data_IF_003854116825
#
_entry.id   IF_003854116825
#
_cell.length_a   1.000
_cell.length_b   1.000
_cell.length_c   1.000
_cell.angle_alpha   90.00
_cell.angle_beta   90.00
_cell.angle_gamma   90.00
#
_symmetry.space_group_name_H-M   'P 1'
#
loop_
_entity.id
_entity.type
_entity.pdbx_description
1 polymer ?
#
# COMPACT_ATOMS: atom_id res chain seq x y z
N UNK A 1 4.20 18.13 15.96
CA UNK A 1 5.37 18.49 15.38
C UNK A 1 5.39 20.12 15.63
N UNK A 2 6.15 20.63 15.78
CA UNK A 2 6.72 21.92 16.25
C UNK A 2 7.94 22.32 14.85
N UNK A 3 7.75 22.22 13.78
CA UNK A 3 8.60 22.20 12.49
C UNK A 3 8.95 24.36 12.88
N UNK A 4 10.66 24.37 12.50
CA UNK A 4 11.13 25.90 12.32
C UNK A 4 10.34 26.24 11.44
N UNK A 5 10.60 27.79 11.15
CA UNK A 5 10.04 28.49 10.03
C UNK A 5 10.65 27.74 8.81
N UNK A 6 12.01 27.28 8.94
CA UNK A 6 12.80 27.33 8.11
C UNK A 6 12.88 25.96 7.93
N UNK A 7 12.65 25.07 8.66
CA UNK A 7 12.56 23.35 8.76
C UNK A 7 11.13 23.33 7.59
N UNK A 8 9.97 24.05 7.74
CA UNK A 8 8.73 24.03 7.23
C UNK A 8 9.10 24.52 5.69
N UNK A 9 9.80 25.65 5.21
CA UNK A 9 10.46 26.27 3.85
C UNK A 9 11.12 24.72 3.06
N UNK A 10 12.13 24.20 4.01
CA UNK A 10 12.75 23.06 3.43
C UNK A 10 11.71 21.70 2.98
N UNK A 11 10.84 21.75 3.86
CA UNK A 11 10.14 20.57 3.48
C UNK A 11 9.62 20.86 2.53
N UNK A 12 8.51 22.08 2.31
CA UNK A 12 7.77 22.52 1.11
C UNK A 12 8.35 22.86 -0.31
N UNK A 13 9.44 23.10 0.05
CA UNK A 13 10.76 22.79 -1.23
C UNK A 13 11.25 21.38 -1.85
N UNK A 14 11.30 20.82 -0.71
CA UNK A 14 10.96 18.83 -1.00
C UNK A 14 10.01 18.45 -1.09
N UNK A 15 8.89 18.54 -1.22
CA UNK A 15 7.60 18.32 -1.57
C UNK A 15 7.10 18.67 -2.83
N UNK A 16 7.46 20.13 -3.07
CA UNK A 16 7.82 20.15 -4.70
C UNK A 16 8.82 20.10 -5.80
N UNK A 17 9.46 19.16 -5.12
CA UNK A 17 10.61 18.55 -6.10
C UNK A 17 10.01 16.91 -6.02
N UNK A 18 8.90 16.44 -5.17
CA UNK A 18 8.43 15.16 -5.38
C UNK A 18 7.30 15.58 -6.41
N UNK A 19 6.18 16.45 -6.38
CA UNK A 19 5.64 16.71 -7.40
C UNK A 19 6.45 16.46 -8.18
N UNK A 20 7.19 17.59 -8.98
CA UNK A 20 8.03 17.59 -9.91
C UNK A 20 8.18 16.11 -11.01
N UNK A 21 8.59 15.34 -9.98
CA UNK A 21 8.82 13.83 -10.07
C UNK A 21 7.68 13.45 -10.76
N UNK A 22 6.45 13.38 -9.57
CA UNK A 22 5.04 12.88 -10.42
C UNK A 22 4.54 13.35 -11.18
N UNK A 23 4.87 14.76 -11.89
CA UNK A 23 4.21 15.16 -13.16
C UNK A 23 4.99 14.32 -13.95
N UNK A 24 6.34 14.07 -14.20
CA UNK A 24 6.89 13.33 -15.16
C UNK A 24 6.76 12.01 -15.11
N UNK A 25 6.29 11.51 -14.19
CA UNK A 25 5.76 10.10 -14.13
C UNK A 25 4.18 10.05 -14.89
N UNK A 26 3.56 10.67 -14.52
CA UNK A 26 2.27 11.02 -15.23
C UNK A 26 2.23 11.28 -16.67
N UNK A 27 3.34 12.05 -16.98
CA UNK A 27 3.41 12.47 -18.65
C UNK A 27 4.14 11.52 -19.11
N UNK A 28 5.05 11.01 -18.83
CA UNK A 28 5.76 9.82 -19.19
C UNK A 28 5.17 8.46 -19.79
N UNK A 29 5.04 8.22 -18.54
CA UNK A 29 4.42 6.54 -18.17
C UNK A 29 3.08 6.69 -18.01
N UNK A 30 1.80 7.74 -18.13
CA UNK A 30 1.05 7.68 -17.37
C UNK A 30 0.33 7.26 -15.84
N UNK A 31 1.95 7.10 -15.09
CA UNK A 31 1.64 7.02 -13.33
C UNK A 31 1.12 7.47 -12.67
N UNK A 32 -0.23 8.05 -12.30
CA UNK A 32 -1.04 8.88 -11.42
C UNK A 32 -0.14 8.72 -9.71
N UNK A 33 0.27 7.58 -9.43
CA UNK A 33 0.56 7.55 -8.20
C UNK A 33 2.10 6.88 -7.66
N UNK A 34 3.49 7.47 -7.23
CA UNK A 34 4.55 6.50 -7.19
C UNK A 34 4.45 6.34 -5.58
N UNK A 35 3.48 7.33 -5.23
CA UNK A 35 4.11 7.48 -2.94
C UNK A 35 3.68 6.78 -2.59
N UNK A 36 2.28 6.04 -3.12
CA UNK A 36 1.27 4.98 -2.65
C UNK A 36 1.77 3.72 -2.49
N UNK A 37 1.53 2.53 -1.92
CA UNK A 37 1.37 1.41 -1.77
C UNK A 37 2.55 0.60 -2.37
N UNK A 38 3.84 1.14 -1.82
CA UNK A 38 4.87 1.05 -2.24
C UNK A 38 5.02 1.20 -3.79
N UNK A 39 4.67 1.97 -4.18
CA UNK A 39 4.83 1.60 -5.97
C UNK A 39 6.10 2.04 -6.09
N UNK A 40 6.76 2.69 -5.23
CA UNK A 40 8.27 3.11 -5.70
C UNK A 40 9.91 1.97 -5.51
N UNK A 41 8.59 0.59 -4.91
CA UNK A 41 9.68 -0.28 -4.77
C UNK A 41 9.64 -1.45 -6.57
N UNK A 42 8.57 -1.28 -6.93
CA UNK A 42 7.89 -1.70 -8.41
C UNK A 42 8.75 -1.18 -9.39
N UNK A 43 8.92 0.55 -9.12
CA UNK A 43 9.89 1.66 -10.11
C UNK A 43 11.30 1.00 -9.91
N UNK A 44 11.45 0.40 -8.64
CA UNK A 44 12.69 -0.02 -8.75
C UNK A 44 13.45 -1.22 -9.29
N UNK A 45 12.59 -2.49 -8.87
CA UNK A 45 12.14 -3.45 -9.81
C UNK A 45 12.23 -3.23 -11.11
N UNK A 46 11.49 -2.45 -11.72
CA UNK A 46 11.91 -1.72 -13.30
C UNK A 46 13.10 -1.56 -13.76
N UNK A 47 13.53 -0.81 -12.95
CA UNK A 47 14.93 0.37 -13.43
C UNK A 47 15.74 -0.99 -13.49
N UNK A 48 16.59 -1.97 -12.28
CA UNK A 48 16.67 -3.27 -12.38
C UNK A 48 16.54 -4.34 -13.41
N UNK A 49 15.58 -4.73 -13.78
CA UNK A 49 15.43 -5.44 -14.89
C UNK A 49 15.10 -4.61 -16.02
N UNK A 50 15.19 -3.57 -16.57
CA UNK A 50 15.12 -2.70 -17.63
C UNK A 50 13.55 -3.10 -18.38
N UNK A 51 12.72 -2.74 -17.41
CA UNK A 51 11.12 -3.09 -17.74
C UNK A 51 10.83 -1.66 -17.90
N UNK A 52 9.39 -1.60 -18.55
CA UNK A 52 8.81 0.11 -18.58
C UNK A 52 7.33 -0.24 -17.97
N UNK A 53 6.92 0.21 -16.85
CA UNK A 53 6.13 0.62 -15.98
C UNK A 53 4.71 0.70 -17.30
N UNK A 54 3.64 -0.29 -16.67
CA UNK A 54 2.47 -0.32 -16.89
C UNK A 54 1.60 0.77 -16.06
N UNK A 55 1.18 1.47 -16.85
CA UNK A 55 0.28 2.02 -15.98
C UNK A 55 -1.16 1.95 -15.66
N UNK A 56 -1.48 1.76 -14.26
CA UNK A 56 -2.71 1.11 -13.76
C UNK A 56 -2.63 1.38 -12.37
N UNK A 57 -3.92 0.81 -11.86
CA UNK A 57 -4.16 0.14 -10.41
C UNK A 57 -4.11 -1.17 -10.37
N UNK A 58 -4.44 -1.30 -8.85
CA UNK A 58 -4.79 -3.00 -8.22
C UNK A 58 -5.93 -3.69 -9.46
N UNK A 59 -4.87 -4.86 -10.12
CA UNK A 59 -5.53 -5.53 -11.17
C UNK A 59 -5.16 -5.38 -12.43
N UNK A 60 -4.23 -4.67 -12.91
CA UNK A 60 -3.19 -3.77 -13.82
C UNK A 60 -1.94 -4.79 -13.99
N UNK A 61 -1.24 -5.24 -14.52
CA UNK A 61 0.09 -5.79 -14.80
C UNK A 61 1.37 -4.55 -13.97
N UNK A 62 2.30 -5.08 -13.91
CA UNK A 62 2.95 -3.49 -13.42
C UNK A 62 4.11 -3.47 -14.19
N UNK A 63 4.44 -4.37 -14.98
CA UNK A 63 5.38 -3.74 -16.04
C UNK A 63 5.51 -4.74 -17.21
N UNK A 64 6.29 -4.52 -17.91
CA UNK A 64 6.53 -5.20 -19.44
C UNK A 64 7.89 -5.03 -20.23
N UNK A 65 8.46 -5.87 -20.41
CA UNK A 65 10.00 -5.55 -21.51
C UNK A 65 9.58 -4.41 -22.55
N UNK A 66 10.58 -4.73 -23.42
CA UNK A 66 10.97 -4.13 -24.75
C UNK A 66 10.20 -4.65 -26.12
N UNK A 67 9.76 -6.06 -25.48
CA UNK A 67 9.18 -6.89 -26.61
C UNK A 67 7.67 -6.84 -26.34
N UNK A 68 7.37 -6.38 -25.47
CA UNK A 68 5.94 -5.93 -24.83
C UNK A 68 5.58 -6.99 -23.93
N UNK A 69 6.13 -8.08 -23.60
CA UNK A 69 5.34 -9.06 -22.52
C UNK A 69 5.77 -8.32 -21.43
N UNK A 70 4.62 -8.79 -20.65
CA UNK A 70 4.15 -8.19 -19.17
C UNK A 70 4.54 -9.31 -18.19
N UNK A 71 4.56 -8.96 -16.98
CA UNK A 71 5.32 -9.32 -15.55
C UNK A 71 4.17 -8.74 -14.35
N UNK A 72 4.43 -9.31 -13.72
CA UNK A 72 3.62 -9.52 -12.26
C UNK A 72 4.90 -9.38 -11.40
N UNK A 73 4.81 -8.46 -10.91
CA UNK A 73 5.65 -8.36 -9.16
C UNK A 73 4.90 -8.61 -8.12
N UNK A 74 6.04 -8.92 -7.43
CA UNK A 74 5.49 -9.12 -5.83
C UNK A 74 6.85 -8.90 -5.04
N UNK A 75 6.69 -8.36 -4.00
CA UNK A 75 7.99 -7.67 -3.06
C UNK A 75 7.99 -7.96 -1.67
N UNK A 76 8.78 -8.31 -0.98
CA UNK A 76 8.91 -7.64 0.68
C UNK A 76 10.03 -7.22 0.69
N UNK A 77 10.34 -6.77 1.62
CA UNK A 77 11.65 -5.45 2.58
C UNK A 77 11.93 -6.55 3.48
N UNK A 78 13.86 -6.35 3.44
CA UNK A 78 14.25 -6.93 4.79
C UNK A 78 13.67 -6.79 5.51
N UNK A 79 13.38 -5.38 5.98
CA UNK A 79 12.85 -5.03 7.59
C UNK A 79 11.29 -5.15 7.70
N UNK A 80 10.82 -5.84 6.74
CA UNK A 80 9.16 -6.01 6.94
C UNK A 80 9.12 -7.07 7.44
N UNK A 81 8.44 -7.83 8.88
CA UNK A 81 7.84 -8.23 10.00
C UNK A 81 7.80 -9.93 8.90
N UNK A 82 7.59 -9.96 7.51
CA UNK A 82 6.73 -10.93 6.40
C UNK A 82 7.93 -11.35 5.34
N UNK A 83 8.46 -12.07 5.76
CA UNK A 83 9.62 -12.38 4.47
C UNK A 83 9.23 -13.43 3.58
N UNK A 84 7.57 -13.44 2.67
CA UNK A 84 6.96 -13.48 2.64
C UNK A 84 6.02 -12.91 1.60
N UNK A 85 5.76 -13.70 0.01
CA UNK A 85 4.71 -12.44 -0.94
C UNK A 85 3.49 -13.50 -0.60
N UNK A 86 2.87 -12.12 -0.44
CA UNK A 86 1.26 -12.32 -0.68
C UNK A 86 0.23 -12.15 -1.47
N UNK A 87 -0.39 -13.02 -2.27
CA UNK A 87 -1.60 -13.15 -2.62
C UNK A 87 -3.03 -12.68 -2.04
N UNK A 88 -3.22 -11.30 -2.17
CA UNK A 88 -4.66 -10.38 -1.58
C UNK A 88 -5.42 -11.25 -1.77
N UNK A 89 -5.44 -12.06 -2.67
CA UNK A 89 -6.85 -12.67 -3.52
C UNK A 89 -6.64 -14.12 -4.48
N UNK A 90 -7.01 -15.01 -4.46
CA UNK A 90 -6.95 -16.31 -4.93
C UNK A 90 -7.91 -16.41 -6.15
N UNK A 91 -8.52 -15.67 -6.67
CA UNK A 91 -10.03 -15.59 -7.47
C UNK A 91 -9.20 -16.27 -9.13
N UNK A 92 -10.37 -16.68 -9.65
CA UNK A 92 -10.36 -17.71 -11.18
C UNK A 92 -9.79 -16.33 -11.47
N UNK A 93 -9.47 -15.25 -11.60
CA UNK A 93 -9.41 -14.25 -12.34
C UNK A 93 -8.14 -14.02 -12.08
N UNK A 94 -7.27 -13.65 -10.76
CA UNK A 94 -6.19 -13.77 -10.53
C UNK A 94 -5.39 -14.73 -11.24
N UNK A 95 -5.76 -16.12 -10.84
CA UNK A 95 -5.06 -17.33 -10.57
C UNK A 95 -4.97 -17.27 -13.11
N UNK A 96 -6.44 -17.00 -13.58
CA UNK A 96 -6.22 -16.21 -14.81
C UNK A 96 -5.42 -15.33 -15.58
N UNK A 97 -5.37 -14.43 -14.73
CA UNK A 97 -4.45 -13.12 -14.94
C UNK A 97 -2.63 -13.21 -14.86
N UNK A 98 -2.24 -14.46 -14.28
CA UNK A 98 -1.26 -15.05 -13.99
C UNK A 98 -0.69 -15.70 -15.28
N UNK A 99 -1.94 -16.49 -15.81
CA UNK A 99 -1.21 -17.26 -16.73
C UNK A 99 -1.16 -16.74 -18.34
N UNK A 100 -1.41 -15.27 -18.46
CA UNK A 100 -1.17 -14.76 -19.13
C UNK A 100 -0.27 -13.41 -19.43
N UNK A 101 0.89 -13.44 -18.21
CA UNK A 101 2.07 -12.74 -18.15
C UNK A 101 3.05 -14.11 -18.86
N UNK A 102 4.49 -13.03 -18.97
CA UNK A 102 5.67 -13.67 -19.23
C UNK A 102 6.38 -14.47 -17.86
N UNK A 103 5.98 -13.63 -17.47
CA UNK A 103 6.49 -13.97 -15.72
C UNK A 103 6.18 -13.29 -14.23
N UNK A 104 5.85 -13.88 -13.05
CA UNK A 104 5.52 -13.27 -12.55
C UNK A 104 7.18 -13.12 -11.58
N UNK A 105 7.95 -11.90 -10.78
CA UNK A 105 8.79 -11.79 -10.52
C UNK A 105 8.60 -11.67 -8.49
N UNK A 106 9.29 -12.65 -8.02
CA UNK A 106 9.30 -12.65 -6.43
C UNK A 106 10.58 -11.88 -5.67
N UNK A 107 10.25 -10.69 -5.87
CA UNK A 107 11.48 -9.73 -5.59
C UNK A 107 11.93 -9.48 -3.42
N UNK A 108 13.19 -9.42 -3.18
CA UNK A 108 13.37 -8.96 -2.43
C UNK A 108 14.19 -7.72 -2.04
N UNK A 109 13.68 -6.42 -1.37
CA UNK A 109 14.11 -5.69 -1.44
C UNK A 109 15.00 -5.26 0.17
N UNK A 110 16.68 -5.09 0.08
CA UNK A 110 17.49 -5.27 1.05
C UNK A 110 16.68 -3.55 1.24
N UNK A 111 16.46 -2.86 2.06
CA UNK A 111 15.84 -1.39 2.17
C UNK A 111 17.07 -1.33 4.13
N UNK A 112 18.02 -2.13 4.58
CA UNK A 112 18.66 -1.82 5.23
C UNK A 112 20.07 -0.79 4.85
N UNK A 113 20.09 -0.83 3.41
CA UNK A 113 21.15 -0.06 2.95
C UNK A 113 20.23 1.30 2.33
N UNK A 114 21.17 2.01 2.20
CA UNK A 114 20.68 3.14 1.66
C UNK A 114 21.66 3.64 0.59
N UNK A 115 21.10 3.73 -0.94
CA UNK A 115 19.86 3.63 -1.48
C UNK A 115 19.28 2.12 -0.98
N UNK A 116 17.86 1.61 -0.76
CA UNK A 116 17.47 0.68 -1.15
C UNK A 116 17.42 0.01 -2.45
N UNK A 117 17.77 -1.37 -2.86
CA UNK A 117 18.27 -2.29 -3.83
C UNK A 117 17.40 -3.36 -3.59
N UNK A 118 17.46 -3.89 -4.87
CA UNK A 118 17.03 -5.18 -5.55
C UNK A 118 18.11 -6.31 -4.78
N UNK A 119 18.33 -7.00 -4.15
CA UNK A 119 19.39 -7.67 -3.92
C UNK A 119 19.43 -9.13 -4.99
N UNK A 120 18.03 -9.76 -4.59
CA UNK A 120 17.91 -11.26 -5.56
C UNK A 120 16.26 -11.11 -5.62
N UNK A 121 15.89 -11.56 -7.18
CA UNK A 121 14.42 -12.20 -7.31
C UNK A 121 14.50 -13.77 -7.58
N UNK A 122 12.94 -14.22 -7.27
CA UNK A 122 12.80 -15.63 -8.25
C UNK A 122 11.68 -15.01 -9.41
N UNK A 123 12.11 -15.47 -10.90
CA UNK A 123 11.26 -15.20 -11.52
C UNK A 123 10.79 -16.72 -12.19
N UNK A 124 9.26 -16.71 -12.32
CA UNK A 124 8.33 -18.17 -11.87
C UNK A 124 7.54 -17.50 -13.65
N UNK A 125 7.47 -18.57 -14.28
CA UNK A 125 6.76 -18.58 -15.24
C UNK A 125 5.41 -18.28 -15.31
N UNK A 126 4.66 -17.77 -16.13
CA UNK A 126 3.40 -17.39 -16.01
C UNK A 126 2.28 -17.98 -15.36
N UNK A 127 2.45 -18.93 -16.74
CA UNK A 127 1.59 -20.43 -16.54
C UNK A 127 2.24 -21.16 -15.43
N UNK A 128 3.04 -21.44 -15.21
CA UNK A 128 3.85 -22.44 -13.88
C UNK A 128 3.14 -21.91 -12.64
N UNK A 129 3.24 -20.43 -12.77
CA UNK A 129 2.94 -19.54 -11.25
C UNK A 129 1.19 -19.54 -11.10
N UNK A 130 0.83 -19.28 -12.03
CA UNK A 130 -0.91 -19.65 -12.10
C UNK A 130 -1.29 -21.73 -11.81
N UNK A 131 -0.50 -21.99 -12.22
CA UNK A 131 -0.73 -23.45 -11.37
C UNK A 131 -0.56 -23.81 -10.06
N UNK A 132 0.54 -23.20 -9.81
CA UNK A 132 1.30 -23.34 -8.70
C UNK A 132 -0.02 -22.56 -7.43
N UNK A 133 -0.55 -21.57 -7.65
CA UNK A 133 -1.26 -20.39 -6.99
C UNK A 133 -3.08 -21.71 -6.94
N UNK A 134 -3.15 -22.02 -8.21
CA UNK A 134 -3.97 -22.86 -7.80
C UNK A 134 -4.55 -23.69 -7.33
N UNK A 135 -3.12 -24.85 -7.39
CA UNK A 135 -3.20 -26.25 -6.34
C UNK A 135 -2.96 -25.49 -4.94
N UNK A 136 -2.48 -24.39 -4.26
CA UNK A 136 -2.12 -24.34 -3.32
C UNK A 136 -3.55 -23.50 -2.67
N UNK A 137 -4.49 -22.75 -3.60
CA UNK A 137 -5.59 -22.95 -3.73
C UNK A 137 -6.60 -24.04 -2.91
N UNK A 138 -6.55 -24.53 -3.76
CA UNK A 138 -7.54 -26.07 -3.63
C UNK A 138 -6.89 -26.84 -2.43
N UNK A 139 -5.87 -27.11 -2.18
CA UNK A 139 -5.12 -27.56 -1.18
C UNK A 139 -5.33 -26.82 0.33
N UNK A 140 -5.47 -25.60 0.24
CA UNK A 140 -6.24 -24.67 1.45
C UNK A 140 -7.46 -24.79 1.63
N UNK A 141 -8.47 -25.34 0.09
CA UNK A 141 -9.84 -25.32 0.39
C UNK A 141 -10.03 -26.76 1.15
N UNK A 142 -9.44 -27.54 0.81
CA UNK A 142 -9.54 -28.88 0.86
C UNK A 142 -9.24 -29.72 2.35
N UNK A 143 -7.76 -28.97 2.75
CA UNK A 143 -7.23 -29.22 4.22
C UNK A 143 -9.03 -28.79 5.41
N UNK A 144 -9.81 -27.72 5.08
CA UNK A 144 -10.52 -27.23 5.99
C UNK A 144 -9.70 -27.38 7.91
N UNK A 145 -8.71 -26.45 7.92
CA UNK A 145 -7.96 -26.93 9.22
C UNK A 145 -8.64 -26.79 10.20
N UNK A 146 -8.65 -27.66 11.06
CA UNK A 146 -9.66 -27.96 12.46
C UNK A 146 -9.50 -26.11 12.88
N UNK A 147 -10.82 -25.58 13.28
CA UNK A 147 -10.28 -24.52 14.32
C UNK A 147 -9.36 -22.91 12.74
N UNK A 148 -9.12 -22.84 12.07
CA UNK A 148 -8.54 -22.08 11.12
C UNK A 148 -9.29 -21.29 9.98
N UNK A 149 -10.04 -21.12 10.08
CA UNK A 149 -10.77 -20.39 8.75
C UNK A 149 -9.93 -19.32 7.87
N UNK A 150 -9.30 -19.68 6.86
CA UNK A 150 -8.68 -18.24 6.65
C UNK A 150 -9.48 -17.21 5.85
N UNK A 151 -10.15 -16.38 6.65
CA UNK A 151 -11.00 -15.26 6.38
C UNK A 151 -10.03 -14.09 5.38
N UNK A 152 -9.22 -13.95 5.34
CA UNK A 152 -8.56 -13.03 4.38
C UNK A 152 -8.41 -13.51 3.27
N UNK A 153 -8.69 -14.73 2.84
CA UNK A 153 -7.90 -15.40 1.67
C UNK A 153 -6.83 -14.94 0.81
N UNK A 154 -6.11 -14.81 1.99
CA UNK A 154 -4.59 -14.77 1.54
C UNK A 154 -4.22 -15.85 1.47
N UNK A 155 -3.07 -16.13 -0.05
CA UNK A 155 -1.99 -17.38 -0.09
C UNK A 155 -0.69 -16.82 -0.23
N UNK A 156 0.45 -17.11 0.77
CA UNK A 156 2.13 -16.64 0.92
C UNK A 156 2.81 -17.48 0.07
N UNK A 157 3.68 -17.09 -0.75
CA UNK A 157 3.94 -17.76 -1.61
C UNK A 157 5.51 -17.07 -0.34
N UNK A 158 6.71 -18.71 -0.21
CA UNK A 158 8.03 -18.16 0.50
C UNK A 158 8.67 -18.53 -0.59
N UNK A 159 10.36 -18.17 -0.72
CA UNK A 159 11.16 -18.26 -1.18
C UNK A 159 12.09 -20.23 -1.25
N UNK A 160 11.84 -20.63 0.17
CA UNK A 160 11.75 -21.94 0.19
C UNK A 160 10.70 -22.72 -0.70
N UNK A 161 9.79 -22.56 -0.74
CA UNK A 161 8.51 -22.85 -1.47
C UNK A 161 8.63 -22.97 -2.83
N UNK A 162 9.30 -21.63 -3.48
CA UNK A 162 9.50 -21.75 -4.87
C UNK A 162 10.58 -22.65 -5.23
N UNK A 163 11.94 -22.54 -4.54
CA UNK A 163 12.74 -23.11 -4.67
C UNK A 163 13.11 -24.60 -4.51
N UNK A 164 11.96 -24.82 -3.31
CA UNK A 164 11.90 -26.80 -3.60
C UNK A 164 10.46 -27.65 -4.33
N UNK A 165 9.51 -26.61 -4.34
CA UNK A 165 8.29 -27.34 -4.74
C UNK A 165 8.28 -26.40 -6.98
N UNK A 166 9.09 -25.91 -7.18
CA UNK A 166 9.44 -25.44 -8.48
C UNK A 166 10.66 -25.44 -9.03
N UNK A 167 11.44 -25.69 -7.94
CA UNK A 167 12.81 -26.20 -8.49
C UNK A 167 13.71 -24.82 -9.02
N UNK A 168 13.18 -23.46 -8.98
CA UNK A 168 13.74 -22.47 -9.40
C UNK A 168 14.80 -21.88 -8.28
N UNK A 169 15.39 -21.41 -8.84
CA UNK A 169 16.75 -20.80 -8.06
C UNK A 169 16.73 -18.98 -8.02
N UNK A 170 17.12 -18.62 -6.83
CA UNK A 170 17.70 -17.08 -6.44
C UNK A 170 18.09 -16.59 -7.61
N UNK A 171 17.82 -15.57 -8.09
CA UNK A 171 18.49 -14.35 -9.08
C UNK A 171 19.29 -13.44 -7.89
N UNK A 172 20.43 -13.06 -8.23
CA UNK A 172 21.62 -12.46 -7.82
C UNK A 172 21.42 -11.27 -8.67
N UNK A 173 21.34 -9.95 -8.06
CA UNK A 173 21.56 -8.97 -8.83
C UNK A 173 22.55 -7.55 -7.24
N UNK A 174 24.03 -8.13 -8.17
CA UNK A 174 25.15 -7.39 -7.28
C UNK A 174 25.24 -5.75 -6.58
N UNK A 175 25.09 -5.21 -8.32
CA UNK A 175 25.21 -3.65 -8.98
C UNK A 175 23.71 -2.74 -9.03
N UNK A 176 23.61 -1.81 -8.35
CA UNK A 176 22.40 -0.74 -8.76
C UNK A 176 22.65 -0.29 -9.81
N UNK A 177 21.67 -1.04 -11.51
CA UNK A 177 21.21 -0.77 -12.42
C UNK A 177 21.30 1.11 -12.44
N UNK A 178 22.73 1.89 -12.82
CA UNK A 178 22.63 3.34 -12.91
C UNK A 178 22.09 3.90 -14.35
N UNK A 179 22.47 2.76 -15.24
CA UNK A 179 22.06 2.85 -17.03
C UNK A 179 20.48 2.63 -16.67
N UNK A 180 19.72 2.65 -15.79
CA UNK A 180 18.12 1.90 -16.14
C UNK A 180 17.69 3.16 -15.70
N UNK A 181 16.08 2.91 -16.80
CA UNK A 181 15.30 3.68 -17.44
C UNK A 181 15.03 4.84 -16.12
N UNK A 182 14.79 4.26 -14.75
CA UNK A 182 14.15 5.38 -13.46
C UNK A 182 15.43 5.67 -12.55
N UNK A 183 16.70 5.82 -12.77
CA UNK A 183 17.84 5.32 -11.84
C UNK A 183 17.69 6.77 -11.27
N UNK A 184 17.83 7.63 -12.44
CA UNK A 184 18.33 9.36 -11.54
C UNK A 184 16.95 9.68 -10.64
N UNK A 185 15.71 9.67 -10.95
CA UNK A 185 14.70 9.64 -10.34
C UNK A 185 14.47 8.76 -9.17
N UNK A 186 14.82 7.88 -9.15
CA UNK A 186 14.87 6.82 -7.90
C UNK A 186 16.19 7.48 -7.16
N UNK A 187 16.77 8.09 -7.02
CA UNK A 187 18.00 8.65 -6.29
C UNK A 187 17.47 9.79 -5.77
N UNK A 188 16.96 10.62 -7.17
CA UNK A 188 16.12 12.03 -6.16
C UNK A 188 15.18 11.68 -5.04
N UNK A 189 14.20 10.84 -5.37
CA UNK A 189 13.10 10.37 -4.51
C UNK A 189 13.70 9.47 -3.21
N UNK A 190 14.42 8.84 -3.08
CA UNK A 190 15.21 8.14 -1.81
C UNK A 190 15.94 9.14 -1.34
N UNK A 191 16.68 10.21 -2.11
CA UNK A 191 17.45 11.18 -1.30
C UNK A 191 16.24 12.77 -0.43
N UNK A 192 15.22 12.81 -1.28
CA UNK A 192 14.05 13.56 -1.06
C UNK A 192 13.38 13.04 0.10
N UNK A 193 13.18 12.12 -0.07
CA UNK A 193 12.01 11.16 0.88
C UNK A 193 12.88 10.95 2.42
N UNK A 194 14.71 10.85 2.38
CA UNK A 194 15.38 10.64 3.59
C UNK A 194 15.35 11.98 4.15
N UNK A 195 15.57 13.22 3.76
CA UNK A 195 15.53 14.29 4.44
C UNK A 195 14.31 14.85 4.73
N UNK A 196 13.22 14.94 3.69
CA UNK A 196 11.86 14.45 4.41
C UNK A 196 11.53 13.59 5.89
N UNK A 197 12.31 12.45 6.27
CA UNK A 197 12.22 11.79 7.30
C UNK A 197 13.12 12.49 8.46
N UNK A 198 14.00 13.08 7.82
CA UNK A 198 14.96 13.97 9.16
C UNK A 198 14.37 15.16 9.70
N UNK A 199 13.27 15.92 8.54
CA UNK A 199 12.91 17.36 9.51
C UNK A 199 11.92 16.74 10.53
N UNK A 200 10.77 15.66 9.99
CA UNK A 200 9.70 15.37 10.31
C UNK A 200 9.75 14.24 11.67
N UNK A 201 10.90 13.51 11.58
CA UNK A 201 10.97 12.38 12.36
C UNK A 201 9.97 10.79 12.05
N UNK A 202 9.46 11.56 10.87
CA UNK A 202 8.54 10.61 10.20
C UNK A 202 9.50 9.44 9.72
N UNK A 203 9.40 8.40 9.56
CA UNK A 203 10.19 6.71 8.86
C UNK A 203 9.27 5.96 8.00
N UNK A 204 9.75 5.62 7.18
CA UNK A 204 9.78 4.83 5.86
C UNK A 204 8.40 6.07 5.10
N UNK A 205 8.20 6.82 4.80
CA UNK A 205 7.18 7.68 4.38
C UNK A 205 6.80 7.21 2.93
N UNK A 206 7.93 6.41 2.25
CA UNK A 206 7.29 5.72 0.54
C UNK A 206 7.06 4.10 0.30
N UNK A 207 6.29 4.33 2.09
CA UNK A 207 5.30 3.00 2.01
C UNK A 207 3.95 3.09 2.69
N UNK A 208 3.18 2.31 2.16
CA UNK A 208 1.70 2.29 2.44
C UNK A 208 1.28 3.78 1.98
N UNK A 209 0.39 4.17 2.52
CA UNK A 209 -0.39 5.97 2.18
C UNK A 209 0.72 6.90 3.39
N UNK A 210 1.55 6.14 3.80
CA UNK A 210 2.36 7.12 4.76
C UNK A 210 3.03 8.75 4.29
N UNK A 211 3.07 8.40 3.21
CA UNK A 211 3.17 9.92 2.36
C UNK A 211 2.21 10.65 2.62
N UNK A 212 1.14 10.26 2.29
CA UNK A 212 -0.02 10.81 2.20
C UNK A 212 -0.67 11.34 3.65
N UNK A 213 -0.26 10.68 4.66
CA UNK A 213 -0.70 10.81 5.96
C UNK A 213 0.17 12.20 6.76
N UNK A 214 1.54 11.88 6.05
CA UNK A 214 2.38 13.68 6.42
C UNK A 214 1.58 14.51 5.61
N UNK A 215 1.19 14.20 4.29
CA UNK A 215 0.56 15.19 4.26
C UNK A 215 -0.39 16.27 4.97
N UNK A 216 -1.38 15.18 5.04
CA UNK A 216 -2.70 15.39 6.35
C UNK A 216 -2.68 16.10 7.31
N UNK A 217 -1.11 15.17 8.29
CA UNK A 217 -0.50 15.55 9.40
C UNK A 217 0.14 16.90 9.04
N UNK A 218 0.50 17.86 8.17
CA UNK A 218 1.17 19.02 8.32
C UNK A 218 0.26 20.06 8.60
N UNK A 219 -0.97 19.40 7.02
CA UNK A 219 -2.26 20.48 7.63
C UNK A 219 -2.95 20.89 8.44
N UNK A 220 -2.88 19.20 9.50
CA UNK A 220 -3.41 19.60 10.67
C UNK A 220 -2.51 19.58 11.86
N UNK A 221 -1.37 19.80 12.01
CA UNK A 221 -0.35 20.00 12.99
C UNK A 221 -0.39 19.18 14.06
N UNK A 222 -0.67 18.15 13.51
CA UNK A 222 -0.34 16.26 13.73
C UNK A 222 1.54 15.87 13.66
N UNK A 223 1.24 14.84 14.10
CA UNK A 223 2.91 14.13 14.32
C UNK A 223 2.11 12.77 13.83
N UNK A 224 2.84 12.30 12.42
CA UNK A 224 2.73 11.19 12.01
C UNK A 224 3.50 10.16 13.28
N UNK A 225 2.92 8.76 13.57
CA UNK A 225 3.24 7.96 14.26
C UNK A 225 4.05 6.74 13.64
N UNK A 226 4.69 6.30 14.23
CA UNK A 226 5.40 4.90 13.44
C UNK A 226 4.22 3.88 13.77
N UNK A 227 3.86 2.99 12.68
CA UNK A 227 3.39 1.65 12.84
C UNK A 227 3.06 0.81 14.30
N UNK A 228 4.27 1.03 14.61
CA UNK A 228 4.65 -0.23 15.96
C UNK A 228 3.54 1.12 17.16
N UNK A 229 3.05 2.12 17.49
CA UNK A 229 2.39 3.01 18.28
C UNK A 229 1.21 2.51 18.29
N UNK A 230 0.35 1.64 16.94
CA UNK A 230 -1.29 1.38 17.01
C UNK A 230 -2.14 2.67 16.44
N UNK A 231 -1.00 3.68 16.25
CA UNK A 231 -2.42 4.97 15.65
C UNK A 231 -1.34 5.22 14.90
N UNK A 232 -1.93 6.52 14.03
CA UNK A 232 -1.54 7.11 12.89
C UNK A 232 -0.90 8.62 13.18
N UNK A 233 -1.77 9.43 13.87
CA UNK A 233 -1.33 10.72 14.63
C UNK A 233 -1.45 10.50 16.19
N UNK A 234 -0.87 11.58 16.37
CA UNK A 234 -0.77 12.65 17.63
C UNK A 234 -1.01 14.19 17.14
N UNK A 235 -1.93 15.14 18.39
CA UNK A 235 -1.83 16.93 18.13
C UNK A 235 -0.42 16.53 19.48
N UNK A 236 -0.79 18.05 19.65
CA UNK A 236 0.22 18.39 20.93
C UNK A 236 -0.12 18.30 22.23
N UNK A 237 -1.46 17.88 22.00
CA UNK A 237 -2.01 17.57 23.22
C UNK A 237 -2.47 15.99 24.05
N UNK A 238 -2.07 15.49 23.14
CA UNK A 238 -1.91 14.46 23.28
C UNK A 238 -2.85 13.12 22.90
N UNK A 239 -3.81 13.65 21.45
CA UNK A 239 -4.79 13.55 21.26
C UNK A 239 -4.83 12.08 20.17
N UNK A 240 -4.92 11.25 19.90
CA UNK A 240 -4.69 10.35 19.26
C UNK A 240 -5.50 10.50 18.04
N UNK A 241 -5.16 9.63 16.94
CA UNK A 241 -6.18 9.76 15.50
C UNK A 241 -5.68 8.44 14.63
N UNK A 242 -6.83 8.02 13.63
CA UNK A 242 -6.67 7.25 12.59
C UNK A 242 -6.83 8.08 11.77
N UNK A 243 -5.77 8.09 10.29
CA UNK A 243 -6.16 8.61 9.01
C UNK A 243 -6.43 7.80 8.51
N UNK A 244 -7.89 7.64 7.73
CA UNK A 244 -8.18 7.47 5.97
C UNK A 244 -8.02 8.32 4.71
N UNK A 245 -7.31 7.67 3.66
CA UNK A 245 -6.98 8.27 2.88
C UNK A 245 -7.54 7.81 1.52
N UNK A 246 -8.44 8.54 0.62
CA UNK A 246 -8.75 8.32 -0.38
C UNK A 246 -8.83 8.90 -1.44
N UNK A 247 -8.53 8.74 -2.71
CA UNK A 247 -8.60 9.34 -4.01
C UNK A 247 -10.39 9.96 -4.39
N UNK A 248 -11.04 9.38 -3.68
CA UNK A 248 -12.49 9.91 -4.22
C UNK A 248 -13.50 9.72 -2.22
N UNK A 249 -14.47 10.12 -2.24
CA UNK A 249 -15.34 9.99 -1.37
C UNK A 249 -15.72 8.59 -0.76
N UNK A 250 -14.87 7.71 -0.44
CA UNK A 250 -15.06 6.64 -0.14
C UNK A 250 -13.67 5.90 0.57
N UNK A 251 -13.63 5.63 1.71
CA UNK A 251 -12.70 5.68 2.75
C UNK A 251 -13.24 4.18 3.22
N UNK A 252 -12.24 3.08 2.51
CA UNK A 252 -12.19 1.33 3.17
C UNK A 252 -11.41 1.47 4.86
N UNK A 253 -12.37 0.84 5.23
CA UNK A 253 -12.11 -0.08 6.32
C UNK A 253 -12.01 -1.10 6.42
N UNK A 254 -11.06 -1.89 6.77
CA UNK A 254 -10.90 -3.44 6.60
C UNK A 254 -10.22 -3.74 7.52
N UNK A 255 -10.51 -5.77 8.23
CA UNK A 255 -10.17 -6.31 8.86
C UNK A 255 -11.11 -5.67 10.35
N UNK A 256 -12.06 -5.31 10.34
CA UNK A 256 -13.06 -4.50 11.39
C UNK A 256 -13.55 -5.87 12.17
N UNK A 257 -12.54 -6.15 13.41
CA UNK A 257 -12.87 -6.61 14.35
C UNK A 257 -12.89 -6.58 15.82
N UNK A 258 -13.10 -6.55 16.49
CA UNK A 258 -13.13 -5.88 18.06
C UNK A 258 -12.52 -5.60 18.40
N UNK A 259 -11.05 -5.71 18.03
CA UNK A 259 -10.31 -5.28 18.72
C UNK A 259 -9.67 -3.90 18.29
N UNK A 260 -9.80 -3.62 16.48
CA UNK A 260 -9.65 -2.54 15.38
C UNK A 260 -10.65 -1.78 16.04
N UNK A 261 -11.97 -1.80 16.34
CA UNK A 261 -13.49 -1.23 16.98
C UNK A 261 -12.62 -0.77 18.15
N UNK A 262 -11.99 -2.12 19.54
CA UNK A 262 -11.64 -0.79 20.40
C UNK A 262 -10.05 -0.24 20.48
N UNK A 263 -9.54 -0.28 19.49
CA UNK A 263 -8.39 0.64 18.81
C UNK A 263 -8.92 1.60 18.62
N UNK A 264 -9.52 2.17 17.51
CA UNK A 264 -10.64 3.22 17.45
C UNK A 264 -11.31 4.05 18.23
N UNK A 265 -11.96 3.33 18.95
CA UNK A 265 -12.63 4.01 20.66
C UNK A 265 -11.21 4.84 21.71
N UNK A 266 -10.05 4.83 21.03
CA UNK A 266 -9.24 5.61 21.86
C UNK A 266 -8.73 6.72 20.94
N UNK A 267 -9.57 6.64 19.82
CA UNK A 267 -8.71 8.24 18.98
C UNK A 267 -9.77 9.32 19.36
N UNK A 268 -9.65 10.40 19.63
CA UNK A 268 -10.16 11.26 19.71
C UNK A 268 -11.05 11.56 18.63
N UNK A 269 -10.72 11.64 17.63
CA UNK A 269 -11.33 11.82 15.69
C UNK A 269 -10.83 10.53 14.69
N UNK A 270 -11.63 10.26 14.07
CA UNK A 270 -10.85 9.63 12.95
C UNK A 270 -11.00 10.58 11.89
N UNK A 271 -9.86 10.78 10.75
CA UNK A 271 -9.43 11.71 9.95
C UNK A 271 -9.82 11.33 8.77
N UNK A 272 -10.78 11.43 7.81
CA UNK A 272 -11.19 11.01 6.44
C UNK A 272 -10.58 12.45 5.22
N UNK A 273 -9.86 11.83 4.89
CA UNK A 273 -8.46 12.70 3.71
C UNK A 273 -9.27 11.84 2.27
N UNK A 274 -9.72 13.24 1.35
CA UNK A 274 -9.53 12.48 0.02
C UNK A 274 -8.62 13.75 -0.72
N UNK A 275 -7.82 12.71 -1.45
CA UNK A 275 -6.76 12.98 -2.06
C UNK A 275 -6.61 13.43 -3.86
N UNK A 276 -6.29 14.31 -4.32
CA UNK A 276 -5.89 14.26 -5.79
C UNK A 276 -4.43 13.40 -6.10
N UNK A 277 -4.34 12.68 -6.28
CA UNK A 277 -3.03 11.47 -5.85
C UNK A 277 -1.81 12.17 -7.39
N UNK A 278 -2.50 12.82 -8.68
CA UNK A 278 -1.70 13.02 -9.55
C UNK A 278 -1.05 14.68 -9.30
N UNK A 279 -2.58 15.46 -9.04
CA UNK A 279 -1.80 16.78 -8.70
C UNK A 279 -0.82 16.84 -7.51
N UNK A 280 -0.96 16.14 -6.65
CA UNK A 280 -0.22 15.60 -5.33
C UNK A 280 -0.63 16.89 -4.34
N UNK A 281 -2.29 16.54 -4.36
CA UNK A 281 -2.99 17.73 -3.54
C UNK A 281 -4.21 17.34 -2.65
N UNK A 282 -4.14 17.91 -1.48
CA UNK A 282 -5.22 17.27 -0.37
C UNK A 282 -6.57 18.31 -0.93
N UNK A 283 -7.43 17.08 -0.80
CA UNK A 283 -8.92 18.30 -1.26
C UNK A 283 -9.32 18.59 -0.31
N UNK A 284 -9.99 17.29 0.12
CA UNK A 284 -11.11 17.57 1.77
C UNK A 284 -10.60 16.71 2.60
N UNK A 285 -10.63 17.35 4.34
CA UNK A 285 -10.23 16.71 5.04
C UNK A 285 -11.59 17.03 6.25
N UNK A 286 -12.27 15.58 6.46
CA UNK A 286 -13.75 15.67 7.53
C UNK A 286 -12.85 14.89 9.42
N UNK A 287 -13.38 15.46 10.20
CA UNK A 287 -13.10 14.78 11.16
C UNK A 287 -14.51 14.35 12.07
N UNK A 288 -14.49 13.18 12.20
CA UNK A 288 -15.26 12.39 12.99
C UNK A 288 -15.23 12.26 13.86
N UNK A 289 -16.00 12.08 15.17
CA UNK A 289 -16.12 11.46 16.33
C UNK A 289 -15.56 10.04 16.54
N UNK A 290 -14.73 9.48 17.19
CA UNK A 290 -14.56 8.07 16.95
C UNK A 290 -15.79 6.98 17.34
N UNK A 291 -16.60 7.10 18.20
CA UNK A 291 -17.66 6.39 18.63
C UNK A 291 -18.53 6.51 17.94
N UNK A 292 -18.97 7.46 16.66
CA UNK A 292 -19.88 7.51 15.69
C UNK A 292 -19.66 6.74 14.54
N UNK A 293 -18.30 6.62 14.08
CA UNK A 293 -17.38 6.26 12.99
C UNK A 293 -17.53 4.65 13.27
N UNK A 294 -17.70 4.26 14.52
CA UNK A 294 -17.78 2.55 14.96
C UNK A 294 -18.94 2.13 14.85
N UNK A 295 -20.01 3.34 15.55
CA UNK A 295 -21.73 2.40 15.15
C UNK A 295 -21.80 2.56 13.92
N UNK A 296 -21.09 3.53 13.03
CA UNK A 296 -21.70 3.07 11.38
C UNK A 296 -20.98 2.20 10.81
N UNK A 297 -19.92 1.77 10.93
CA UNK A 297 -18.99 0.73 10.99
C UNK A 297 -19.95 -0.49 11.34
N UNK A 298 -20.16 -0.98 12.14
CA UNK A 298 -20.92 -2.16 13.13
C UNK A 298 -22.28 -2.18 12.10
N UNK A 299 -23.05 -0.75 11.89
CA UNK A 299 -24.31 -0.86 11.70
C UNK A 299 -23.76 -1.38 9.39
N UNK A 300 -22.60 -0.96 8.95
CA UNK A 300 -22.76 -0.81 7.43
C UNK A 300 -22.20 -2.64 7.84
N UNK A 301 -21.66 -3.18 8.62
CA UNK A 301 -21.04 -4.39 8.61
C UNK A 301 -22.34 -5.69 8.35
N UNK A 302 -23.45 -5.55 9.06
CA UNK A 302 -24.71 -5.97 9.52
C UNK A 302 -25.41 -6.13 8.36
N UNK A 303 -25.65 -4.49 7.83
CA UNK A 303 -26.39 -4.78 6.59
C UNK A 303 -25.48 -5.49 5.07
N UNK A 304 -24.72 -5.36 5.44
CA UNK A 304 -23.87 -6.13 4.62
C UNK A 304 -23.95 -7.83 5.04
N UNK A 305 -23.81 -7.98 6.12
CA UNK A 305 -24.08 -9.53 7.04
C UNK A 305 -25.65 -10.09 6.10
N UNK A 306 -26.76 -8.81 6.29
CA UNK A 306 -27.89 -9.26 6.13
C UNK A 306 -27.84 -9.89 4.55
N UNK A 307 -27.55 -8.76 3.67
CA UNK A 307 -26.97 -8.96 2.14
C UNK A 307 -26.65 -10.43 1.73
N UNK A 308 -26.10 -11.08 2.54
CA UNK A 308 -25.11 -11.87 1.91
C UNK A 308 -25.40 -13.10 2.96
N UNK A 309 -26.53 -13.51 3.63
CA UNK A 309 -26.92 -14.31 4.62
C UNK A 309 -27.26 -15.63 3.73
N UNK A 310 -27.67 -14.68 2.40
CA UNK A 310 -28.30 -16.40 1.40
C UNK A 310 -27.22 -16.87 0.66
N UNK A 311 -25.83 -16.15 0.33
CA UNK A 311 -24.66 -16.03 -0.35
C UNK A 311 -23.83 -16.74 0.07
N UNK A 312 -23.78 -17.70 1.40
CA UNK A 312 -22.92 -18.26 1.77
C UNK A 312 -22.25 -17.36 2.58
N UNK A 313 -22.56 -16.53 3.44
CA UNK A 313 -21.79 -15.45 4.67
C UNK A 313 -20.95 -14.57 4.05
N UNK A 314 -20.43 -13.75 4.59
CA UNK A 314 -19.18 -12.53 4.77
C UNK A 314 -18.19 -13.29 4.44
N UNK A 315 -17.99 -12.54 3.17
CA UNK A 315 -16.02 -12.99 3.01
C UNK A 315 -15.12 -12.59 3.61
N UNK A 316 -15.61 -10.78 4.10
CA UNK A 316 -14.28 -9.93 4.56
C UNK A 316 -14.91 -9.28 5.44
N UNK A 317 -14.32 -8.75 6.48
CA UNK A 317 -15.06 -7.59 7.25
C UNK A 317 -14.65 -6.48 7.38
N UNK A 318 -14.76 -6.22 5.89
CA UNK A 318 -14.67 -4.73 5.40
C UNK A 318 -15.99 -3.93 4.58
N UNK A 319 -15.65 -2.66 4.96
CA UNK A 319 -17.09 -1.81 4.80
C UNK A 319 -16.00 -0.20 4.18
N UNK A 320 -16.79 0.46 3.78
CA UNK A 320 -16.49 1.99 3.37
C UNK A 320 -17.44 2.78 3.79
N UNK A 321 -16.79 4.13 3.93
CA UNK A 321 -17.73 4.94 4.60
C UNK A 321 -17.98 5.74 2.68
N UNK A 322 -18.86 6.32 2.99
CA UNK A 322 -19.07 6.98 1.42
C UNK A 322 -19.18 8.38 1.88
N UNK A 323 -19.65 9.17 0.99
CA UNK A 323 -19.89 10.80 0.92
C UNK A 323 -21.13 11.31 2.06
N UNK A 324 -22.20 9.75 1.93
CA UNK A 324 -23.48 10.23 2.21
C UNK A 324 -23.50 9.88 3.87
N UNK A 325 -22.05 8.90 3.94
CA UNK A 325 -22.31 8.65 6.16
C UNK A 325 -21.89 10.26 6.58
N UNK A 326 -20.75 10.79 5.78
CA UNK A 326 -19.97 12.19 6.66
C UNK A 326 -21.19 12.89 7.15
N UNK A 327 -22.51 12.81 6.92
CA UNK A 327 -23.88 13.28 7.67
C UNK A 327 -24.43 12.32 8.61
N UNK A 328 -24.61 11.44 8.64
CA UNK A 328 -24.58 9.77 9.42
C UNK A 328 -23.58 10.09 10.49
N UNK A 329 -22.46 10.42 10.46
CA UNK A 329 -21.56 10.49 11.52
C UNK A 329 -21.27 11.84 12.18
N UNK A 330 -21.92 12.71 11.64
CA UNK A 330 -21.97 13.80 12.10
C UNK A 330 -20.16 14.45 11.70
N UNK A 331 -19.88 14.34 10.54
CA UNK A 331 -18.28 14.36 10.48
C UNK A 331 -18.20 16.34 9.77
N UNK A 332 -17.09 16.89 10.35
CA UNK A 332 -17.20 18.15 10.28
C UNK A 332 -15.59 18.43 9.18
N UNK A 333 -15.89 19.06 8.52
CA UNK A 333 -15.09 19.83 7.19
C UNK A 333 -14.11 20.38 7.88
N UNK A 334 -12.95 20.06 7.88
CA UNK A 334 -11.96 21.05 8.35
C UNK A 334 -11.46 21.76 7.00
N UNK A 335 -11.13 23.18 7.15
CA UNK A 335 -10.61 24.26 6.46
C UNK A 335 -9.33 24.20 6.62
N UNK A 336 -8.73 24.48 4.96
CA UNK A 336 -7.46 23.72 5.04
C UNK A 336 -6.55 24.96 4.07
#
# INVERSE_FOLDING_TARGET
MTLTKEQFKKLKALLGKLKEIQDVFYKKYGVNDIYSNSKIFEILIANELNHILIPGHSGSKDAKDEEGEEFEYKHFKETSGNHSWTFNDYTDTTIIGLSKVKGAIFAHIDDTQFPPKLDWYILVDGKQCSKYLKNRTEDLLERKPKGFVNKRKMINFSALQLERDLHLSKTTVDEINKSGRYYLWLKEIFEIAHQIEEITGITQILTSNKFWELLVSLRLGHQVLSEQAGHDAIDKAGNLYEYKISKNHSWNFQDISDNVLKKYEKDKAIILATVNKEEMKILNIFSADSLRVINRLREKLDEKRERYSDKGGLRRLQVSLSKGDLEKIEAIELKI
#
